data_IF_900186050863
#
_entry.id   IF_900186050863
#
_cell.length_a   1.000
_cell.length_b   1.000
_cell.length_c   1.000
_cell.angle_alpha   90.00
_cell.angle_beta   90.00
_cell.angle_gamma   90.00
#
_symmetry.space_group_name_H-M   'P 1'
#
loop_
_entity.id
_entity.type
_entity.pdbx_description
1 polymer ?
#
# COMPACT_ATOMS: atom_id res chain seq x y z
N UNK A 1 44.08 47.27 25.66
CA UNK A 1 44.20 47.21 24.48
C UNK A 1 43.41 45.53 24.18
N UNK A 2 42.11 45.62 22.63
CA UNK A 2 42.81 45.47 21.36
C UNK A 2 43.66 44.20 21.43
N UNK A 3 43.33 43.50 21.04
CA UNK A 3 42.71 43.14 19.46
C UNK A 3 42.59 41.79 19.23
N UNK A 4 41.46 41.40 18.77
CA UNK A 4 41.10 40.92 17.17
C UNK A 4 42.02 40.08 16.55
N UNK A 5 41.61 38.48 16.25
CA UNK A 5 41.71 38.19 14.94
C UNK A 5 43.02 37.84 14.08
N UNK A 6 42.98 36.97 13.38
CA UNK A 6 42.35 36.45 12.23
C UNK A 6 41.88 34.58 11.80
N UNK A 7 40.92 34.60 10.74
CA UNK A 7 41.40 33.19 9.67
C UNK A 7 40.48 31.80 9.85
N UNK A 8 39.13 32.21 9.91
CA UNK A 8 38.64 31.48 8.34
C UNK A 8 39.40 30.26 7.76
N UNK A 9 38.90 29.42 8.16
CA UNK A 9 37.99 28.55 6.58
C UNK A 9 36.85 27.30 7.64
N UNK A 10 35.91 27.05 7.52
CA UNK A 10 35.46 26.60 6.30
C UNK A 10 34.86 25.18 6.52
N UNK A 11 33.91 24.77 5.94
CA UNK A 11 33.64 23.25 6.58
C UNK A 11 32.82 22.97 7.93
N UNK A 12 31.33 23.62 8.34
CA UNK A 12 30.43 22.58 7.25
C UNK A 12 29.05 22.92 7.00
N UNK A 13 28.39 23.63 6.14
CA UNK A 13 27.41 24.12 5.88
C UNK A 13 26.57 22.79 5.92
N UNK A 14 25.31 22.88 6.32
CA UNK A 14 24.14 22.94 6.00
C UNK A 14 23.46 21.32 6.21
N UNK A 15 22.74 21.35 7.31
CA UNK A 15 21.47 20.57 7.08
C UNK A 15 19.92 21.81 7.74
N UNK A 16 18.97 21.83 7.13
CA UNK A 16 18.08 23.03 7.66
C UNK A 16 16.66 22.01 8.15
N UNK A 17 16.16 22.91 8.96
CA UNK A 17 14.84 23.02 10.04
C UNK A 17 13.94 22.55 9.23
N UNK A 18 12.91 21.96 9.62
CA UNK A 18 11.59 22.36 9.59
C UNK A 18 10.33 21.75 10.04
N UNK A 19 9.31 21.52 10.33
CA UNK A 19 8.57 21.07 10.52
C UNK A 19 8.11 19.78 11.44
N UNK A 20 7.27 19.67 12.57
CA UNK A 20 5.90 20.05 12.69
C UNK A 20 4.19 19.22 12.54
N UNK A 21 3.88 18.58 13.06
CA UNK A 21 2.40 17.83 12.74
C UNK A 21 2.79 15.90 12.51
N UNK A 22 1.69 14.89 13.22
CA UNK A 22 0.58 15.76 13.83
C UNK A 22 0.09 14.45 14.45
N UNK A 23 -0.69 14.09 15.56
CA UNK A 23 -0.88 13.46 16.01
C UNK A 23 -2.08 12.66 15.48
N UNK A 24 -2.51 11.22 15.37
CA UNK A 24 -3.41 10.32 14.69
C UNK A 24 -3.64 9.49 15.89
N UNK A 25 -5.12 9.41 16.55
CA UNK A 25 -5.67 9.18 17.70
C UNK A 25 -5.80 7.81 16.52
N UNK A 26 -5.50 7.02 17.76
CA UNK A 26 -6.07 5.51 17.17
C UNK A 26 -7.76 5.06 17.70
N UNK A 27 -8.67 5.33 17.20
CA UNK A 27 -9.69 5.52 17.14
C UNK A 27 -10.44 4.20 17.84
N UNK A 28 -11.59 4.75 18.60
CA UNK A 28 -12.62 3.76 19.37
C UNK A 28 -12.78 2.78 18.18
N UNK A 29 -12.89 1.76 17.59
CA UNK A 29 -13.71 1.10 16.54
C UNK A 29 -14.34 -0.05 17.11
N UNK A 30 -16.15 0.87 17.82
CA UNK A 30 -16.77 -0.11 18.57
C UNK A 30 -17.98 0.04 16.80
N UNK A 31 -17.09 -0.75 15.72
CA UNK A 31 -18.55 -1.08 14.94
C UNK A 31 -17.78 -2.71 14.20
N UNK A 32 -17.91 -3.22 14.82
CA UNK A 32 -17.53 -5.01 14.68
C UNK A 32 -18.97 -5.44 14.74
N UNK A 33 -19.95 -4.73 13.53
CA UNK A 33 -21.68 -5.48 13.21
C UNK A 33 -21.93 -4.49 12.35
N UNK A 34 -22.04 -6.19 11.11
CA UNK A 34 -22.93 -6.00 10.76
C UNK A 34 -22.93 -5.28 9.28
N UNK A 35 -22.33 -4.97 8.15
CA UNK A 35 -23.17 -4.81 6.75
C UNK A 35 -22.00 -5.95 5.68
N UNK A 36 -22.82 -6.78 5.41
CA UNK A 36 -21.78 -7.87 4.40
C UNK A 36 -22.11 -7.44 3.31
N UNK A 37 -20.90 -6.61 3.37
CA UNK A 37 -20.59 -5.58 1.95
C UNK A 37 -19.26 -5.48 1.73
N UNK A 38 -18.75 -6.31 0.20
CA UNK A 38 -17.60 -5.77 -0.67
C UNK A 38 -16.17 -5.06 -0.33
N UNK A 39 -17.30 -3.79 0.59
CA UNK A 39 -15.23 -3.07 1.71
C UNK A 39 -15.14 -4.09 2.18
N UNK A 40 -15.54 -4.93 3.01
CA UNK A 40 -14.93 -6.08 4.07
C UNK A 40 -13.72 -7.39 3.11
N UNK A 41 -14.10 -7.69 1.99
CA UNK A 41 -13.41 -8.22 1.15
C UNK A 41 -12.06 -7.32 0.72
N UNK A 42 -12.78 -6.23 0.25
CA UNK A 42 -11.55 -5.42 -0.23
C UNK A 42 -10.81 -5.31 0.83
N UNK A 43 -10.45 -4.91 2.18
CA UNK A 43 -9.66 -4.84 3.05
C UNK A 43 -9.02 -6.22 3.27
N UNK A 44 -9.23 -7.19 3.31
CA UNK A 44 -8.84 -8.50 3.58
C UNK A 44 -7.85 -8.47 2.37
N UNK A 45 -8.47 -8.30 0.84
CA UNK A 45 -7.37 -8.53 -0.14
C UNK A 45 -6.45 -7.48 0.12
N UNK A 46 -6.66 -6.22 0.72
CA UNK A 46 -5.55 -5.24 0.90
C UNK A 46 -4.44 -6.16 1.93
N UNK A 47 -5.28 -6.79 2.82
CA UNK A 47 -3.81 -7.77 3.57
C UNK A 47 -2.94 -8.77 3.31
N UNK A 48 -3.63 -9.37 2.32
CA UNK A 48 -3.12 -10.38 1.76
C UNK A 48 -2.18 -10.22 0.51
N UNK A 49 -2.36 -8.86 0.00
CA UNK A 49 -1.60 -8.20 -1.16
C UNK A 49 -0.27 -7.98 -0.04
N UNK A 50 -0.53 -7.75 0.96
CA UNK A 50 0.65 -7.16 1.93
C UNK A 50 1.02 -7.92 2.24
N UNK A 51 0.83 -9.14 3.00
CA UNK A 51 1.66 -10.56 3.01
C UNK A 51 2.26 -11.31 2.05
N UNK A 52 1.44 -11.66 0.68
CA UNK A 52 2.34 -11.83 -0.24
C UNK A 52 2.96 -10.71 -1.29
N UNK A 53 2.46 -9.68 -1.28
CA UNK A 53 3.18 -8.66 -1.96
C UNK A 53 4.51 -8.55 -1.55
N UNK A 54 5.09 -7.40 -2.38
CA UNK A 54 6.55 -6.88 -1.92
C UNK A 54 6.63 -5.59 -2.05
N UNK A 55 6.84 -4.74 -1.72
CA UNK A 55 7.09 -3.39 -1.95
C UNK A 55 7.79 -3.34 -3.20
N UNK A 56 7.47 -1.79 -4.11
CA UNK A 56 8.15 -1.54 -5.21
C UNK A 56 9.38 -0.65 -5.08
N UNK A 57 9.58 -0.21 -6.04
CA UNK A 57 11.11 1.05 -6.04
C UNK A 57 10.05 2.81 -5.61
N UNK A 58 8.60 2.41 -5.58
CA UNK A 58 7.79 3.65 -5.25
C UNK A 58 7.39 3.43 -3.71
N UNK A 59 7.83 2.31 -3.04
CA UNK A 59 7.27 2.30 -1.90
C UNK A 59 6.03 1.31 -1.73
N UNK A 60 5.18 1.50 -3.21
CA UNK A 60 4.08 0.39 -2.67
C UNK A 60 4.06 -0.72 -3.03
N UNK A 61 2.95 -1.20 -2.07
CA UNK A 61 3.16 -2.72 -2.25
C UNK A 61 2.22 -3.18 -3.53
N UNK A 62 3.28 -3.99 -4.03
CA UNK A 62 2.73 -4.92 -5.32
C UNK A 62 2.94 -6.55 -5.64
N UNK A 63 1.67 -7.38 -5.96
CA UNK A 63 2.29 -8.97 -6.09
C UNK A 63 1.16 -9.18 -7.11
N UNK A 64 2.23 -10.56 -7.91
CA UNK A 64 1.57 -10.55 -8.91
C UNK A 64 -0.10 -11.21 -8.81
N UNK A 65 -0.64 -11.43 -10.07
CA UNK A 65 -2.25 -12.13 -9.89
C UNK A 65 -2.22 -13.28 -10.11
N UNK A 66 -0.90 -13.92 -10.76
CA UNK A 66 -1.26 -15.45 -10.47
C UNK A 66 -0.17 -16.05 -9.22
N UNK A 67 0.21 -15.23 -8.33
CA UNK A 67 0.48 -15.61 -6.94
C UNK A 67 -0.72 -15.71 -6.02
N UNK A 68 -1.53 -14.86 -5.73
CA UNK A 68 -3.05 -14.00 -5.47
C UNK A 68 -3.74 -15.26 -6.02
N UNK A 69 -3.87 -15.90 -7.04
CA UNK A 69 -4.59 -16.68 -7.45
C UNK A 69 -4.33 -17.98 -7.29
N UNK A 70 -3.02 -18.15 -7.21
CA UNK A 70 -1.88 -19.45 -6.55
C UNK A 70 -2.58 -20.35 -5.46
N UNK A 71 -2.43 -19.00 -4.05
CA UNK A 71 -2.61 -18.73 -2.95
C UNK A 71 -3.76 -19.79 -2.16
N UNK A 72 -3.82 -20.60 -1.72
CA UNK A 72 -4.86 -21.52 -1.21
C UNK A 72 -5.91 -20.92 -0.19
N UNK A 73 -5.19 -19.59 0.56
CA UNK A 73 -5.82 -18.91 1.65
C UNK A 73 -6.81 -17.84 0.66
N UNK A 74 -6.32 -17.16 -0.28
CA UNK A 74 -7.34 -16.27 -1.20
C UNK A 74 -8.29 -17.38 -2.45
N UNK A 75 -7.90 -18.19 -2.30
CA UNK A 75 -8.63 -19.14 -2.96
C UNK A 75 -10.39 -20.11 -2.21
N UNK A 76 -10.01 -19.70 -0.72
CA UNK A 76 -10.49 -20.24 0.06
C UNK A 76 -11.58 -19.21 0.64
N UNK A 77 -10.97 -17.90 0.84
CA UNK A 77 -11.53 -17.43 1.25
C UNK A 77 -12.31 -16.01 0.69
N UNK A 78 -11.70 -15.87 -0.85
CA UNK A 78 -12.61 -15.42 -1.62
C UNK A 78 -13.37 -16.31 -2.71
N UNK A 79 -15.01 -16.11 -2.79
CA UNK A 79 -15.63 -16.86 -3.60
C UNK A 79 -15.45 -16.44 -5.03
N UNK A 80 -15.26 -15.34 -5.18
CA UNK A 80 -14.80 -14.63 -6.53
C UNK A 80 -13.40 -13.49 -6.42
N UNK A 81 -12.54 -13.86 -6.82
CA UNK A 81 -10.78 -13.19 -6.23
C UNK A 81 -11.10 -11.95 -7.41
N UNK A 82 -11.42 -12.08 -8.58
CA UNK A 82 -11.80 -11.23 -9.99
C UNK A 82 -12.95 -10.66 -9.44
N UNK A 83 -13.82 -10.46 -8.59
CA UNK A 83 -14.88 -9.79 -8.43
C UNK A 83 -14.09 -8.84 -7.19
N UNK A 84 -13.61 -9.62 -6.29
CA UNK A 84 -13.24 -8.22 -5.33
C UNK A 84 -12.04 -7.58 -6.03
N UNK A 85 -11.28 -8.14 -6.60
CA UNK A 85 -10.30 -7.08 -6.93
C UNK A 85 -10.63 -5.77 -8.19
N UNK A 86 -11.87 -6.49 -8.73
CA UNK A 86 -12.68 -5.03 -9.51
C UNK A 86 -13.55 -4.46 -8.90
N UNK A 87 -13.84 -4.74 -7.19
CA UNK A 87 -14.52 -4.05 -6.65
C UNK A 87 -13.15 -3.09 -6.12
N UNK A 88 -12.53 -3.41 -5.74
CA UNK A 88 -11.23 -2.83 -4.89
C UNK A 88 -10.48 -1.79 -6.11
N UNK A 89 -10.70 -1.89 -7.48
CA UNK A 89 -10.46 -1.06 -8.70
C UNK A 89 -11.41 -0.19 -8.48
N UNK A 90 -12.22 -0.34 -8.73
CA UNK A 90 -13.46 0.56 -8.85
C UNK A 90 -13.48 1.73 -7.67
N UNK A 91 -13.09 1.29 -6.62
CA UNK A 91 -12.41 2.30 -5.20
C UNK A 91 -11.41 2.68 -4.90
N UNK A 92 -10.74 2.54 -6.40
CA UNK A 92 -9.33 2.99 -6.24
C UNK A 92 -8.38 2.88 -5.31
N UNK A 93 -8.71 1.20 -4.39
CA UNK A 93 -7.65 0.97 -3.58
C UNK A 93 -6.25 0.20 -4.24
N UNK A 94 -6.69 -0.39 -5.14
CA UNK A 94 -5.65 -1.58 -6.24
C UNK A 94 -5.69 -0.52 -7.38
N UNK A 95 -4.36 -0.88 -7.94
CA UNK A 95 -4.51 -1.10 -9.42
C UNK A 95 -3.61 -1.84 -9.81
N UNK A 96 -3.73 -2.44 -11.61
CA UNK A 96 -3.52 -3.19 -11.84
C UNK A 96 -3.78 -3.16 -13.90
N UNK A 97 -2.92 -3.68 -14.14
CA UNK A 97 -2.61 -3.45 -16.04
C UNK A 97 -4.13 -3.82 -16.84
N UNK A 98 -4.85 -3.82 -17.57
CA UNK A 98 -6.04 -4.23 -17.97
C UNK A 98 -7.25 -4.18 -17.28
N UNK A 99 -8.48 -4.13 -17.64
CA UNK A 99 -10.28 -4.45 -17.02
C UNK A 99 -10.37 -5.52 -16.79
N UNK A 100 -9.52 -6.49 -16.88
CA UNK A 100 -10.43 -7.75 -16.46
C UNK A 100 -9.02 -8.86 -16.77
N UNK A 101 -9.39 -9.56 -15.30
CA UNK A 101 -8.00 -10.73 -14.96
C UNK A 101 -8.54 -11.88 -15.79
N UNK A 102 -8.02 -12.81 -16.92
CA UNK A 102 -8.16 -14.19 -16.99
C UNK A 102 -6.90 -14.92 -16.85
N UNK A 103 -7.17 -16.00 -15.40
CA UNK A 103 -6.43 -16.72 -15.30
C UNK A 103 -5.54 -17.63 -16.53
N UNK A 104 -4.34 -18.05 -16.29
CA UNK A 104 -3.49 -18.33 -17.68
C UNK A 104 -2.62 -17.19 -18.35
N UNK A 105 -3.62 -16.27 -18.81
CA UNK A 105 -2.90 -15.00 -19.25
C UNK A 105 -2.49 -13.78 -18.73
N UNK A 106 -3.02 -13.58 -17.46
CA UNK A 106 -2.98 -12.57 -16.68
C UNK A 106 -2.10 -13.07 -15.17
N UNK A 107 -1.48 -13.98 -15.24
CA UNK A 107 -0.76 -14.69 -14.03
C UNK A 107 0.55 -13.76 -13.62
N UNK A 108 0.81 -13.06 -14.91
CA UNK A 108 1.95 -12.08 -14.55
C UNK A 108 2.51 -10.53 -14.09
N UNK A 109 0.55 -10.37 -14.33
CA UNK A 109 0.22 -9.34 -13.77
C UNK A 109 0.33 -8.64 -12.08
N UNK A 110 0.89 -7.27 -12.27
CA UNK A 110 0.94 -6.85 -11.16
C UNK A 110 0.12 -6.19 -10.91
N UNK A 111 -0.63 -6.24 -9.23
CA UNK A 111 -1.52 -5.14 -8.70
C UNK A 111 -0.58 -4.90 -7.32
N UNK A 112 -0.89 -3.38 -7.52
CA UNK A 112 -0.50 -2.56 -7.14
C UNK A 112 -1.46 -1.47 -6.23
N UNK A 113 -1.16 -2.05 -4.87
CA UNK A 113 -1.98 -1.52 -3.71
C UNK A 113 -1.54 0.29 -3.00
N UNK A 114 -2.50 1.38 -3.88
CA UNK A 114 -2.52 2.40 -3.83
C UNK A 114 -2.97 2.92 -2.54
N UNK A 115 -3.99 2.08 -1.87
CA UNK A 115 -4.50 2.00 -0.55
C UNK A 115 -4.17 1.42 0.59
N UNK A 116 -3.73 2.11 1.72
CA UNK A 116 -3.43 0.66 2.62
C UNK A 116 -3.92 1.31 3.81
#
# INVERSE_FOLDING_TARGET
MIQMLPGSTDFMCKLPATGTGDGKAIKNTSNYKATMNVSHEINLLVEEIQRLGSKNASGQTSVKFGVLFNDDRCANIFEALVGTLKAAKKKKVIDFQGELLLQGVHDQVDIILLQE
#
